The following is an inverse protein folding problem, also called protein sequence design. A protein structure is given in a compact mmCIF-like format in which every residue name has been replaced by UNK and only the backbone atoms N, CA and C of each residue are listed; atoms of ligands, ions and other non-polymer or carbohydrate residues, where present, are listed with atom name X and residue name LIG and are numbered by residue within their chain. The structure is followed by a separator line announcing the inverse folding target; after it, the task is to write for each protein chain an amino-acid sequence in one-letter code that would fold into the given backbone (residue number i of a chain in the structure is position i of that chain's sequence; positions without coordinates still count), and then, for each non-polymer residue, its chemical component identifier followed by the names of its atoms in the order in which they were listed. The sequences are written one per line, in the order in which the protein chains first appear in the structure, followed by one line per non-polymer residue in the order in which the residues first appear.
data_IF_612892638468
#
_entry.id   IF_612892638468
#
_cell.length_a   1.000
_cell.length_b   1.000
_cell.length_c   1.000
_cell.angle_alpha   90.00
_cell.angle_beta   90.00
_cell.angle_gamma   90.00
#
_symmetry.space_group_name_H-M   'P 1'
#
loop_
_entity.id
_entity.type
_entity.pdbx_description
1 polymer ?
#
# COMPACT_ATOMS: atom_id res chain seq x y z
N UNK A 1 -30.26 -11.65 11.78
CA UNK A 1 -29.81 -12.92 11.90
C UNK A 1 -28.58 -12.75 10.74
N UNK A 2 -27.29 -13.55 11.10
CA UNK A 2 -26.05 -13.56 9.94
C UNK A 2 -26.55 -14.46 8.89
N UNK A 3 -26.55 -13.61 7.73
CA UNK A 3 -26.93 -14.23 6.38
C UNK A 3 -26.39 -15.35 6.55
N UNK A 4 -27.49 -16.84 5.41
CA UNK A 4 -26.96 -18.00 5.80
C UNK A 4 -25.74 -18.34 4.72
N UNK A 5 -25.04 -17.38 3.98
CA UNK A 5 -23.65 -17.38 2.91
C UNK A 5 -22.55 -17.18 4.23
N UNK A 6 -22.44 -16.69 5.22
CA UNK A 6 -21.91 -16.27 6.32
C UNK A 6 -21.37 -17.11 6.53
N UNK A 7 -22.37 -18.62 7.12
CA UNK A 7 -22.42 -19.28 7.89
C UNK A 7 -21.15 -20.96 7.70
N UNK A 8 -21.34 -20.86 6.10
CA UNK A 8 -20.94 -22.05 5.20
C UNK A 8 -19.41 -21.34 5.46
N UNK A 9 -18.91 -20.08 5.23
CA UNK A 9 -17.80 -19.85 5.52
C UNK A 9 -17.04 -19.52 6.28
N UNK A 10 -17.76 -19.38 7.71
CA UNK A 10 -17.05 -19.66 9.14
C UNK A 10 -17.40 -21.07 9.77
N UNK A 11 -17.24 -21.71 8.73
CA UNK A 11 -18.22 -23.46 9.29
C UNK A 11 -16.23 -24.20 9.68
N UNK A 12 -16.52 -24.99 10.67
CA UNK A 12 -15.00 -25.67 11.04
C UNK A 12 -14.41 -26.62 9.69
N UNK A 13 -15.36 -27.07 8.66
CA UNK A 13 -15.08 -27.56 7.51
C UNK A 13 -14.24 -26.64 6.60
N UNK A 14 -15.15 -25.40 6.51
CA UNK A 14 -14.28 -24.76 5.15
C UNK A 14 -12.77 -23.80 5.93
N UNK A 15 -12.50 -23.91 6.79
CA UNK A 15 -11.10 -23.59 7.54
C UNK A 15 -10.63 -24.08 7.91
N UNK A 16 -11.21 -25.81 8.30
CA UNK A 16 -10.21 -26.78 8.15
C UNK A 16 -9.67 -27.34 6.68
N UNK A 17 -10.02 -27.26 5.57
CA UNK A 17 -9.87 -26.99 4.32
C UNK A 17 -9.05 -25.92 4.03
N UNK A 18 -9.16 -24.73 4.16
CA UNK A 18 -7.64 -23.76 4.23
C UNK A 18 -6.47 -23.69 4.91
N UNK A 19 -6.38 -24.19 6.10
CA UNK A 19 -5.15 -24.70 6.92
C UNK A 19 -4.60 -25.77 5.77
N UNK A 20 -5.55 -26.82 5.78
CA UNK A 20 -4.82 -28.11 5.48
C UNK A 20 -4.27 -27.55 4.08
N UNK A 21 -4.92 -26.99 2.93
CA UNK A 21 -4.03 -26.35 1.84
C UNK A 21 -2.95 -25.73 2.05
N UNK A 22 -3.04 -24.86 3.04
CA UNK A 22 -1.52 -23.95 3.16
C UNK A 22 -0.56 -24.64 3.92
N UNK A 23 -0.96 -25.87 4.97
CA UNK A 23 -0.01 -26.66 6.14
C UNK A 23 -0.15 -27.90 5.54
N UNK A 24 -0.47 -28.65 4.63
CA UNK A 24 -1.01 -29.94 4.44
C UNK A 24 -0.13 -31.29 5.38
N UNK A 25 0.97 -31.18 6.05
CA UNK A 25 2.11 -31.65 6.87
C UNK A 25 1.35 -31.23 8.05
N UNK A 26 0.27 -30.48 8.98
CA UNK A 26 0.27 -30.55 9.91
C UNK A 26 -1.11 -30.79 10.63
N UNK A 27 -1.79 -32.00 9.66
CA UNK A 27 -2.73 -32.70 10.30
C UNK A 27 -3.93 -31.80 10.80
N UNK A 28 -4.06 -30.49 10.59
CA UNK A 28 -5.21 -29.60 11.41
C UNK A 28 -6.33 -30.28 11.36
N UNK A 29 -6.97 -29.95 12.69
CA UNK A 29 -8.31 -30.79 12.93
C UNK A 29 -9.26 -28.98 13.43
N UNK A 30 -9.97 -28.67 13.09
CA UNK A 30 -11.20 -27.35 13.40
C UNK A 30 -11.86 -28.15 14.42
N UNK A 31 -12.18 -27.64 15.39
CA UNK A 31 -12.74 -28.23 16.77
C UNK A 31 -14.29 -27.28 16.84
N UNK A 32 -13.75 -25.90 16.77
CA UNK A 32 -15.04 -24.97 17.04
C UNK A 32 -14.25 -23.81 16.35
N UNK A 33 -15.38 -22.99 15.77
CA UNK A 33 -15.35 -21.34 15.40
C UNK A 33 -15.98 -20.83 16.29
N UNK A 34 -15.66 -19.68 16.83
CA UNK A 34 -16.45 -18.65 17.55
C UNK A 34 -16.37 -17.08 16.83
N UNK A 35 -17.54 -16.35 16.94
CA UNK A 35 -17.12 -15.27 15.85
C UNK A 35 -16.40 -14.04 17.34
N UNK A 36 -15.50 -13.57 17.05
CA UNK A 36 -14.61 -12.63 17.42
C UNK A 36 -14.92 -10.70 17.46
N UNK A 37 -15.14 -9.70 18.37
CA UNK A 37 -15.45 -8.80 17.56
C UNK A 37 -14.30 -8.13 16.78
N UNK A 38 -14.27 -7.43 15.73
CA UNK A 38 -13.38 -6.57 14.63
C UNK A 38 -13.82 -5.64 14.46
N UNK A 39 -13.29 -4.33 14.90
CA UNK A 39 -13.11 -3.47 13.69
C UNK A 39 -13.04 -3.39 12.43
N UNK A 40 -13.88 -2.77 11.86
CA UNK A 40 -13.73 -2.84 10.50
C UNK A 40 -13.74 -1.27 9.94
N UNK A 41 -13.84 -0.31 11.45
CA UNK A 41 -13.91 1.15 10.75
C UNK A 41 -12.80 2.05 9.53
N UNK A 42 -11.44 1.37 9.78
CA UNK A 42 -10.59 1.55 9.16
C UNK A 42 -10.28 1.19 8.22
N UNK A 43 -10.94 0.39 6.87
CA UNK A 43 -11.36 0.17 5.95
C UNK A 43 -12.46 1.09 4.86
N UNK A 44 -11.43 1.54 4.05
CA UNK A 44 -12.59 2.48 2.76
C UNK A 44 -13.22 1.14 2.27
N UNK A 45 -12.37 0.58 1.62
CA UNK A 45 -13.14 -0.25 0.34
C UNK A 45 -14.18 -1.21 1.37
N UNK A 46 -13.94 -1.81 2.82
CA UNK A 46 -15.41 -2.06 3.63
C UNK A 46 -16.96 -1.60 2.99
N UNK A 47 -16.34 -0.16 3.71
CA UNK A 47 -17.44 0.97 3.92
C UNK A 47 -17.96 1.46 3.12
N UNK A 48 -17.29 1.41 1.79
CA UNK A 48 -17.86 1.86 -0.22
C UNK A 48 -18.84 1.07 -0.50
N UNK A 49 -18.20 -0.70 -0.29
CA UNK A 49 -18.92 -1.65 -0.92
C UNK A 49 -19.59 -2.37 0.27
N UNK A 50 -20.62 -1.55 1.08
CA UNK A 50 -20.96 -2.08 2.13
C UNK A 50 -22.28 -1.83 1.94
N UNK A 51 -23.42 -3.11 1.69
CA UNK A 51 -24.65 -3.36 0.80
C UNK A 51 -24.69 -2.83 -0.87
N UNK A 52 -23.26 -3.33 -1.28
CA UNK A 52 -23.24 -3.09 -2.71
C UNK A 52 -23.49 -5.02 -3.52
N UNK A 53 -22.66 -5.68 -2.24
CA UNK A 53 -23.28 -6.74 -2.85
C UNK A 53 -23.74 -8.48 -2.37
N UNK A 54 -24.47 -8.72 -2.61
CA UNK A 54 -25.09 -10.27 -2.03
C UNK A 54 -24.37 -11.12 -1.09
N UNK A 55 -22.92 -10.90 -1.69
CA UNK A 55 -21.96 -11.70 -0.46
C UNK A 55 -21.24 -11.33 0.69
N UNK A 56 -21.20 -12.56 1.29
CA UNK A 56 -20.15 -11.72 2.67
C UNK A 56 -19.09 -11.45 2.75
N UNK A 57 -18.70 -9.74 1.87
CA UNK A 57 -17.71 -9.07 2.15
C UNK A 57 -17.20 -8.62 2.98
N UNK A 58 -16.22 -8.77 3.41
CA UNK A 58 -15.49 -8.08 4.50
C UNK A 58 -14.55 -9.06 5.32
N UNK A 59 -14.14 -8.67 6.53
CA UNK A 59 -12.88 -8.88 8.11
C UNK A 59 -14.32 -9.88 8.93
N UNK A 60 -13.70 -10.80 9.33
CA UNK A 60 -14.61 -11.40 10.37
C UNK A 60 -13.75 -12.18 11.29
N UNK A 61 -13.62 -11.48 12.20
CA UNK A 61 -13.14 -11.75 13.48
C UNK A 61 -13.36 -13.41 14.10
N UNK A 62 -12.42 -14.58 14.42
CA UNK A 62 -12.63 -15.69 14.72
C UNK A 62 -11.84 -16.34 15.95
N UNK A 63 -12.17 -16.82 16.99
CA UNK A 63 -11.70 -17.59 18.02
C UNK A 63 -11.77 -18.91 16.87
N UNK A 64 -10.84 -19.51 17.03
CA UNK A 64 -10.74 -20.95 16.21
C UNK A 64 -9.64 -22.00 16.65
N UNK A 65 -10.74 -23.08 17.78
CA UNK A 65 -9.79 -24.13 18.06
C UNK A 65 -9.61 -24.94 17.38
N UNK A 66 -8.66 -25.45 17.52
CA UNK A 66 -7.51 -26.34 16.65
C UNK A 66 -6.53 -27.28 17.35
N UNK A 67 -7.03 -28.67 16.74
CA UNK A 67 -5.90 -30.31 16.97
C UNK A 67 -5.02 -30.03 15.88
N UNK A 68 -3.74 -30.62 16.35
CA UNK A 68 -2.94 -30.82 15.67
C UNK A 68 -1.94 -32.10 16.08
N UNK A 69 -1.22 -32.71 15.22
CA UNK A 69 -1.20 -34.26 15.62
C UNK A 69 -0.36 -34.14 16.74
N UNK A 70 -0.63 -34.80 18.06
CA UNK A 70 0.52 -34.81 19.08
C UNK A 70 0.49 -33.72 19.96
N UNK A 71 -0.60 -32.72 19.40
CA UNK A 71 -0.71 -31.62 20.79
C UNK A 71 -2.24 -31.18 21.41
N UNK A 72 -2.60 -30.71 22.62
CA UNK A 72 -3.60 -30.51 23.33
C UNK A 72 -4.17 -29.18 21.92
N UNK A 73 -5.68 -29.61 21.88
CA UNK A 73 -6.02 -28.27 21.25
C UNK A 73 -5.65 -27.29 21.60
N UNK A 74 -5.38 -26.18 20.94
CA UNK A 74 -5.07 -24.70 21.07
C UNK A 74 -6.06 -23.50 20.31
N UNK A 75 -6.50 -22.48 21.02
CA UNK A 75 -7.38 -22.02 20.09
C UNK A 75 -6.43 -20.27 19.88
N UNK A 76 -6.55 -20.61 18.43
CA UNK A 76 -6.21 -19.19 18.09
C UNK A 76 -7.21 -18.18 17.47
N UNK A 77 -6.85 -16.76 17.91
CA UNK A 77 -7.68 -15.81 17.66
C UNK A 77 -6.90 -15.49 16.15
N UNK A 78 -8.22 -15.36 14.78
CA UNK A 78 -7.97 -15.15 13.38
C UNK A 78 -9.02 -13.99 13.03
N UNK A 79 -8.48 -13.69 12.05
CA UNK A 79 -9.41 -13.01 10.76
C UNK A 79 -9.15 -13.60 9.56
N UNK A 80 -10.86 -13.74 9.09
CA UNK A 80 -11.14 -14.41 7.78
C UNK A 80 -11.43 -12.78 6.95
N UNK A 81 -10.57 -12.33 6.03
CA UNK A 81 -10.95 -11.51 5.09
C UNK A 81 -11.63 -12.20 3.82
N UNK A 82 -12.64 -11.86 3.64
CA UNK A 82 -13.32 -12.43 2.70
C UNK A 82 -13.47 -11.39 1.42
N UNK A 83 -13.01 -11.27 -0.10
CA UNK A 83 -12.37 -10.06 -0.92
C UNK A 83 -13.30 -10.05 -1.80
N UNK A 84 -13.90 -8.97 -2.23
CA UNK A 84 -14.43 -8.53 -3.04
C UNK A 84 -14.08 -8.78 -4.48
N UNK A 85 -14.40 -8.93 -5.55
CA UNK A 85 -14.35 -9.31 -7.07
C UNK A 85 -13.60 -7.72 -7.00
N UNK A 86 -12.05 -7.44 -8.27
CA UNK A 86 -11.95 -6.02 -8.34
C UNK A 86 -12.71 -5.52 -9.30
N UNK A 87 -13.47 -6.48 -10.24
CA UNK A 87 -13.99 -5.75 -10.84
C UNK A 87 -15.56 -4.82 -10.13
N UNK A 88 -16.23 -4.90 -9.24
CA UNK A 88 -16.67 -4.43 -8.22
C UNK A 88 -16.45 -3.36 -7.69
N UNK A 89 -14.76 -3.16 -7.15
CA UNK A 89 -14.30 -2.41 -6.93
C UNK A 89 -14.19 -1.10 -7.99
N UNK A 90 -13.71 -1.63 -8.63
CA UNK A 90 -13.36 -0.62 -9.99
C UNK A 90 -14.91 -0.37 -10.68
N UNK A 91 -15.88 -1.26 -10.51
CA UNK A 91 -17.59 -0.16 -10.58
C UNK A 91 -17.63 1.06 -9.88
N UNK A 92 -17.50 0.46 -8.36
CA UNK A 92 -16.98 1.54 -7.26
C UNK A 92 -16.96 2.76 -7.44
N UNK A 93 -15.50 2.14 -7.79
CA UNK A 93 -15.03 3.94 -8.07
C UNK A 93 -14.88 4.71 -9.43
N UNK A 94 -15.48 3.72 -10.27
CA UNK A 94 -16.33 4.70 -11.38
C UNK A 94 -17.60 5.23 -11.35
N UNK A 95 -18.33 4.93 -10.50
CA UNK A 95 -19.59 5.61 -9.34
C UNK A 95 -19.05 6.83 -8.49
N UNK A 96 -18.02 6.43 -7.77
CA UNK A 96 -17.48 7.66 -7.10
C UNK A 96 -16.96 9.21 -8.44
N UNK A 97 -15.83 8.48 -9.20
CA UNK A 97 -16.16 9.55 -10.24
C UNK A 97 -17.17 10.07 -11.10
N UNK A 98 -18.24 9.41 -11.00
CA UNK A 98 -19.72 9.67 -11.47
C UNK A 98 -20.01 10.77 -10.50
N UNK A 99 -19.75 10.20 -9.05
CA UNK A 99 -20.93 11.25 -8.09
C UNK A 99 -19.93 12.67 -8.15
N UNK A 100 -18.45 12.64 -8.11
CA UNK A 100 -17.88 13.89 -8.45
C UNK A 100 -18.12 14.50 -9.57
N UNK A 101 -18.75 14.34 -10.68
CA UNK A 101 -19.28 14.89 -11.74
C UNK A 101 -18.19 15.29 -12.95
N UNK A 102 -18.49 16.03 -13.57
CA UNK A 102 -17.69 17.18 -14.91
C UNK A 102 -16.87 16.30 -15.53
N UNK A 103 -15.60 16.68 -15.94
CA UNK A 103 -14.37 15.46 -16.92
C UNK A 103 -14.05 14.43 -16.15
N UNK A 104 -14.10 14.72 -14.94
CA UNK A 104 -13.75 13.26 -14.13
C UNK A 104 -14.91 11.86 -14.09
N UNK A 105 -15.87 12.70 -14.31
CA UNK A 105 -16.74 11.12 -14.60
C UNK A 105 -16.78 10.79 -15.92
N UNK A 106 -16.90 11.77 -16.67
CA UNK A 106 -16.62 11.67 -18.74
C UNK A 106 -15.02 10.34 -18.47
N UNK A 107 -13.88 11.07 -17.66
CA UNK A 107 -12.59 10.06 -18.34
C UNK A 107 -12.76 9.04 -17.35
N UNK A 108 -12.90 8.89 -15.99
CA UNK A 108 -12.38 7.70 -15.52
C UNK A 108 -13.02 6.21 -16.10
N UNK A 109 -13.99 6.37 -16.64
CA UNK A 109 -14.88 5.13 -16.90
C UNK A 109 -13.49 4.55 -17.71
N UNK A 110 -13.03 4.68 -18.67
CA UNK A 110 -11.97 4.25 -20.04
C UNK A 110 -11.07 3.55 -19.24
N UNK A 111 -10.29 4.50 -17.61
CA UNK A 111 -9.47 3.70 -16.74
C UNK A 111 -9.70 3.17 -15.92
N UNK A 112 -10.75 2.68 -15.80
CA UNK A 112 -11.60 2.12 -14.14
C UNK A 112 -10.83 0.93 -14.01
N UNK A 113 -10.39 -0.14 -14.93
CA UNK A 113 -9.84 -1.26 -14.67
C UNK A 113 -8.42 -1.02 -14.51
N UNK A 114 -7.65 -0.05 -15.09
CA UNK A 114 -6.22 0.18 -15.12
C UNK A 114 -5.90 0.82 -13.44
N UNK A 115 -6.61 1.22 -13.09
CA UNK A 115 -6.24 2.28 -11.55
C UNK A 115 -5.55 1.53 -10.69
N UNK A 116 -4.98 -0.16 -10.56
CA UNK A 116 -4.59 -0.76 -9.53
C UNK A 116 -5.66 -1.37 -8.62
N UNK A 117 -7.01 -1.27 -8.95
CA UNK A 117 -7.80 -1.94 -8.00
C UNK A 117 -8.91 -3.38 -9.05
N UNK A 118 -8.01 -3.26 -9.87
CA UNK A 118 -8.89 -4.52 -10.88
C UNK A 118 -8.43 -5.74 -10.22
N UNK A 119 -7.45 -6.16 -9.96
CA UNK A 119 -6.84 -7.26 -9.55
C UNK A 119 -6.22 -7.59 -7.77
N UNK A 120 -7.25 -6.83 -7.14
CA UNK A 120 -7.12 -6.45 -5.96
C UNK A 120 -7.21 -7.97 -5.03
N UNK A 121 -8.53 -8.70 -5.73
CA UNK A 121 -8.60 -10.04 -4.91
C UNK A 121 -7.95 -11.00 -5.37
N UNK A 122 -6.87 -11.09 -6.46
CA UNK A 122 -5.70 -11.86 -7.22
C UNK A 122 -4.46 -11.37 -6.23
N UNK A 123 -3.98 -10.43 -6.01
CA UNK A 123 -2.92 -9.59 -5.77
C UNK A 123 -2.51 -10.32 -4.32
N UNK A 124 -3.67 -9.69 -3.05
CA UNK A 124 -2.94 -10.05 -1.89
C UNK A 124 -2.72 -11.53 -1.62
N UNK A 125 -3.41 -12.48 -2.28
CA UNK A 125 -3.20 -13.86 -1.97
C UNK A 125 -1.59 -14.37 -2.83
N UNK A 126 -1.12 -14.20 -4.01
CA UNK A 126 -0.26 -14.20 -4.97
C UNK A 126 0.50 -13.69 -4.01
N UNK A 127 1.07 -12.29 -3.18
CA UNK A 127 1.49 -11.69 -2.37
C UNK A 127 1.95 -12.59 -1.18
N UNK A 128 0.60 -13.33 -0.30
CA UNK A 128 1.09 -14.33 0.84
C UNK A 128 1.51 -15.42 0.52
N UNK A 129 0.78 -16.00 -0.77
CA UNK A 129 1.56 -17.26 -0.94
C UNK A 129 3.19 -17.00 -1.45
N UNK A 130 3.92 -16.61 -1.98
CA UNK A 130 5.56 -16.08 -2.52
C UNK A 130 6.33 -15.30 -1.97
N UNK A 131 5.60 -14.36 -1.52
CA UNK A 131 6.75 -13.15 -0.56
C UNK A 131 7.35 -13.75 0.32
N UNK A 132 8.45 -13.33 0.76
CA UNK A 132 9.45 -14.01 1.88
C UNK A 132 8.68 -13.10 2.97
N UNK A 133 8.59 -14.10 4.78
CA UNK A 133 8.05 -13.86 5.18
C UNK A 133 8.36 -12.58 6.29
N UNK A 134 8.46 -11.58 6.71
CA UNK A 134 8.86 -10.65 7.49
C UNK A 134 7.72 -9.07 7.85
N UNK A 135 7.30 -8.37 6.92
CA UNK A 135 6.61 -7.01 7.48
C UNK A 135 4.70 -7.56 7.53
N UNK A 136 4.89 -9.24 7.18
CA UNK A 136 3.58 -9.42 6.66
C UNK A 136 2.67 -9.90 8.20
N UNK A 137 1.65 -10.17 8.01
CA UNK A 137 0.89 -10.83 9.23
C UNK A 137 1.20 -12.18 9.14
N UNK A 138 1.20 -13.06 10.07
CA UNK A 138 0.68 -14.83 9.78
C UNK A 138 0.10 -14.93 9.19
N UNK A 139 0.21 -15.38 7.69
CA UNK A 139 -0.73 -16.03 7.22
C UNK A 139 -1.42 -17.70 7.27
N UNK A 140 -2.41 -18.13 7.82
CA UNK A 140 -3.14 -19.61 8.15
C UNK A 140 -3.46 -20.40 6.65
N UNK A 141 -4.35 -18.95 5.60
CA UNK A 141 -4.30 -19.66 4.51
C UNK A 141 -5.13 -18.79 3.47
N UNK A 142 -4.85 -19.21 2.23
CA UNK A 142 -5.71 -18.65 1.49
C UNK A 142 -6.43 -19.45 0.45
N UNK A 143 -7.84 -18.99 -0.28
CA UNK A 143 -8.78 -19.88 -0.43
C UNK A 143 -9.43 -18.64 -1.91
N UNK A 144 -9.55 -19.51 -3.02
CA UNK A 144 -9.77 -19.18 -4.39
C UNK A 144 -10.53 -19.96 -4.67
N UNK A 145 -12.09 -19.92 -5.29
CA UNK A 145 -12.87 -20.70 -6.07
C UNK A 145 -13.23 -19.24 -7.25
N UNK A 146 -12.48 -19.89 -8.46
CA UNK A 146 -13.08 -19.36 -9.48
C UNK A 146 -14.16 -19.00 -10.38
N UNK A 147 -14.88 -20.47 -10.13
CA UNK A 147 -16.42 -21.04 -10.53
C UNK A 147 -17.51 -19.90 -9.85
N UNK A 148 -17.25 -19.46 -8.28
CA UNK A 148 -18.07 -19.24 -7.33
C UNK A 148 -17.58 -17.58 -7.10
N UNK A 149 -16.55 -17.16 -7.64
CA UNK A 149 -15.55 -15.74 -7.91
C UNK A 149 -15.32 -15.81 -5.81
N UNK A 150 -15.09 -17.03 -5.62
CA UNK A 150 -14.57 -16.03 -3.98
C UNK A 150 -13.31 -16.38 -3.47
N UNK A 151 -12.85 -15.06 -2.74
CA UNK A 151 -11.22 -14.89 -2.75
C UNK A 151 -11.18 -14.45 -1.17
N UNK A 152 -10.33 -15.27 -0.49
CA UNK A 152 -10.18 -15.56 1.09
C UNK A 152 -8.79 -15.42 1.73
N UNK A 153 -8.64 -14.23 2.54
CA UNK A 153 -6.88 -14.78 3.14
C UNK A 153 -8.26 -14.95 4.89
N UNK A 154 -7.18 -16.20 5.39
CA UNK A 154 -6.93 -16.53 6.59
C UNK A 154 -5.86 -16.18 6.98
N UNK A 155 -5.65 -15.08 8.31
CA UNK A 155 -4.37 -14.66 9.03
C UNK A 155 -4.92 -14.40 10.19
N UNK A 156 -3.69 -14.12 10.79
CA UNK A 156 -3.83 -14.32 12.69
C UNK A 156 -4.21 -12.77 12.98
N UNK A 157 -5.43 -12.69 13.99
CA UNK A 157 -5.20 -11.73 14.59
C UNK A 157 -4.34 -10.59 15.45
N UNK A 158 -4.23 -9.64 14.73
CA UNK A 158 -2.96 -8.36 15.07
C UNK A 158 -3.08 -7.93 16.70
N UNK A 159 -3.51 -9.26 17.88
CA UNK A 159 -3.62 -8.77 19.23
C UNK A 159 -2.62 -8.14 19.72
N UNK A 160 -2.48 -7.33 20.77
CA UNK A 160 -1.18 -7.29 21.60
C UNK A 160 -0.30 -6.40 20.93
N UNK A 161 -0.52 -5.60 19.33
CA UNK A 161 0.27 -4.38 18.69
C UNK A 161 -0.35 -3.49 19.73
N UNK A 162 0.80 -2.41 19.18
CA UNK A 162 0.66 -0.64 19.21
C UNK A 162 0.24 -0.17 17.51
N UNK A 163 -0.06 1.41 17.72
CA UNK A 163 -0.28 1.89 16.63
C UNK A 163 -0.77 1.56 15.20
N UNK A 164 -1.94 0.59 15.68
CA UNK A 164 -2.69 0.09 15.20
C UNK A 164 -4.13 1.51 14.69
N UNK A 165 -4.34 1.47 13.28
CA UNK A 165 -5.39 2.20 13.22
C UNK A 165 -4.97 4.01 13.83
N UNK A 166 -3.73 4.58 13.68
CA UNK A 166 -3.31 5.07 14.49
C UNK A 166 -3.16 6.30 13.31
N UNK A 167 -3.81 6.90 12.16
CA UNK A 167 -3.80 7.45 10.74
C UNK A 167 -3.98 8.75 11.43
N UNK A 168 -4.76 9.03 12.70
CA UNK A 168 -5.69 10.72 13.00
C UNK A 168 -4.29 10.70 14.53
N UNK A 169 -3.29 10.32 14.36
CA UNK A 169 -2.48 10.30 15.55
C UNK A 169 -1.23 10.13 15.21
N UNK A 170 -0.69 11.25 13.66
CA UNK A 170 0.66 10.94 13.65
C UNK A 170 1.72 11.00 14.68
N UNK A 171 1.53 12.18 15.93
CA UNK A 171 2.53 12.32 16.86
C UNK A 171 2.70 11.19 17.74
N UNK A 172 2.07 10.07 17.58
CA UNK A 172 2.27 8.87 18.51
C UNK A 172 3.74 7.98 17.55
N UNK A 173 3.86 8.58 16.38
CA UNK A 173 5.08 7.52 15.82
C UNK A 173 5.73 8.06 16.10
N UNK A 174 6.61 8.17 17.36
CA UNK A 174 7.81 8.13 17.65
C UNK A 174 9.35 8.19 16.74
N UNK A 175 10.60 9.00 17.22
CA UNK A 175 11.33 8.27 16.20
C UNK A 175 11.70 7.36 16.03
N UNK A 176 11.84 6.64 16.92
CA UNK A 176 12.28 5.01 17.02
C UNK A 176 11.16 4.13 16.39
N UNK A 177 10.33 4.41 16.58
CA UNK A 177 8.80 4.22 15.88
C UNK A 177 9.22 4.20 14.09
N UNK A 178 9.68 5.37 13.45
CA UNK A 178 9.81 5.56 12.47
C UNK A 178 11.29 4.97 11.67
N UNK A 179 12.36 4.97 12.66
CA UNK A 179 13.54 4.36 12.48
C UNK A 179 13.28 3.00 12.12
N UNK A 180 12.76 2.31 12.88
CA UNK A 180 12.68 1.09 13.22
C UNK A 180 11.68 0.81 11.73
N UNK A 181 10.61 1.37 11.36
CA UNK A 181 9.91 0.83 10.19
C UNK A 181 10.84 0.91 8.78
N UNK A 182 11.43 2.35 9.09
CA UNK A 182 12.61 2.61 7.77
C UNK A 182 13.19 1.46 7.65
N UNK A 183 14.03 1.05 8.76
CA UNK A 183 14.86 -0.38 8.51
C UNK A 183 14.25 -1.55 8.47
N UNK A 184 13.00 -2.04 8.55
CA UNK A 184 12.45 -3.09 8.14
C UNK A 184 12.14 -3.25 6.78
N UNK A 185 11.51 -2.20 6.06
CA UNK A 185 11.11 -1.54 4.83
C UNK A 185 12.90 -1.84 4.06
N UNK A 186 13.65 -1.34 4.55
CA UNK A 186 14.57 -1.39 3.59
C UNK A 186 15.42 -2.83 3.69
N UNK A 187 15.03 -3.25 4.60
CA UNK A 187 15.49 -5.07 4.71
C UNK A 187 14.51 -6.05 3.29
N UNK A 188 13.20 -5.71 3.81
CA UNK A 188 12.04 -6.46 2.91
C UNK A 188 12.30 -6.14 1.34
N UNK A 189 12.44 -4.92 1.40
CA UNK A 189 13.07 -4.01 -0.45
C UNK A 189 14.40 -4.84 -1.19
N UNK A 190 15.13 -4.65 -0.31
CA UNK A 190 16.61 -5.58 -0.52
C UNK A 190 15.97 -7.11 -1.08
N UNK A 191 15.48 -7.16 0.09
CA UNK A 191 14.74 -8.90 -0.45
C UNK A 191 14.43 -9.23 -1.76
N UNK A 192 13.45 -8.40 -2.22
CA UNK A 192 12.59 -8.26 -3.30
C UNK A 192 13.12 -7.58 -4.29
N UNK A 193 14.62 -7.20 -4.14
CA UNK A 193 14.89 -6.20 -5.46
C UNK A 193 15.30 -7.08 -6.66
N UNK A 194 14.24 -6.43 -8.10
CA UNK A 194 15.05 -6.35 -9.17
C UNK A 194 15.90 -5.73 -9.32
N UNK A 195 16.97 -6.10 -10.45
CA UNK A 195 17.99 -4.88 -10.74
C UNK A 195 16.99 -4.64 -12.78
N UNK A 196 17.54 -3.59 -12.53
CA UNK A 196 17.03 -2.66 -13.99
C UNK A 196 17.00 -3.69 -15.20
N UNK A 197 16.05 -3.29 -16.03
CA UNK A 197 15.59 -4.42 -17.50
C UNK A 197 15.06 -6.01 -16.89
N UNK A 198 15.23 -6.71 -15.49
CA UNK A 198 14.71 -7.66 -14.83
C UNK A 198 12.88 -7.43 -15.18
N UNK A 199 12.21 -8.76 -15.88
CA UNK A 199 10.64 -8.30 -15.75
C UNK A 199 10.40 -8.04 -14.64
N UNK A 200 9.28 -8.01 -13.46
CA UNK A 200 8.65 -8.12 -12.18
C UNK A 200 7.75 -9.04 -13.03
N UNK A 201 7.22 -10.01 -11.80
CA UNK A 201 6.19 -10.85 -11.87
C UNK A 201 4.55 -10.05 -12.61
N UNK A 202 3.95 -10.46 -13.51
CA UNK A 202 3.01 -9.63 -14.59
C UNK A 202 1.85 -9.63 -14.15
N UNK A 203 1.74 -8.09 -13.72
CA UNK A 203 0.37 -7.33 -13.25
C UNK A 203 -0.39 -7.06 -14.66
N UNK A 204 -1.14 -6.41 -14.85
CA UNK A 204 -2.01 -6.02 -16.10
C UNK A 204 -1.53 -4.14 -16.34
N UNK A 205 -1.71 -3.90 -14.95
CA UNK A 205 -1.71 -2.72 -14.32
C UNK A 205 -0.34 -2.28 -13.58
N UNK A 206 0.87 -3.20 -14.16
CA UNK A 206 2.35 -2.87 -13.44
C UNK A 206 2.49 -0.94 -13.81
N UNK A 207 2.91 -0.44 -13.24
CA UNK A 207 3.49 1.13 -13.17
C UNK A 207 4.67 1.49 -14.14
N UNK A 208 4.56 0.49 -15.35
CA UNK A 208 5.44 1.22 -16.37
C UNK A 208 5.67 2.25 -17.34
N UNK A 209 6.24 2.88 -17.56
CA UNK A 209 6.65 4.03 -18.50
C UNK A 209 4.70 4.64 -19.18
N UNK A 210 5.19 3.37 -20.21
CA UNK A 210 3.52 2.98 -21.08
C UNK A 210 2.67 3.24 -20.20
N UNK A 211 2.51 2.61 -19.21
CA UNK A 211 1.34 3.07 -18.23
C UNK A 211 0.91 4.29 -18.47
N UNK A 212 1.80 4.79 -17.28
CA UNK A 212 1.84 6.16 -16.69
C UNK A 212 1.56 7.14 -17.98
N UNK A 213 2.56 6.43 -19.27
CA UNK A 213 1.96 7.95 -20.12
C UNK A 213 0.19 7.68 -20.51
N UNK A 214 0.14 6.64 -20.46
CA UNK A 214 -1.94 5.84 -21.03
C UNK A 214 -2.51 6.95 -20.42
N UNK A 215 -2.27 6.81 -18.47
CA UNK A 215 -3.54 7.13 -17.57
C UNK A 215 -3.16 8.90 -17.74
N UNK A 216 -2.45 9.54 -18.64
CA UNK A 216 -2.15 11.07 -18.30
C UNK A 216 -3.56 11.82 -18.02
N UNK A 217 -4.47 11.29 -19.61
CA UNK A 217 -5.76 12.07 -19.38
C UNK A 217 -6.74 12.01 -17.97
N UNK A 218 -6.67 10.63 -17.11
CA UNK A 218 -6.81 10.16 -15.59
C UNK A 218 -6.34 11.30 -14.54
N UNK A 219 -4.76 11.00 -14.88
CA UNK A 219 -4.41 11.92 -13.73
C UNK A 219 -4.50 13.51 -14.06
N UNK A 220 -5.01 13.89 -14.84
CA UNK A 220 -5.14 15.54 -15.45
C UNK A 220 -6.60 15.85 -15.08
N UNK A 221 -7.76 14.88 -15.50
CA UNK A 221 -9.19 14.91 -14.99
C UNK A 221 -9.44 14.92 -13.10
N UNK A 222 -8.27 14.05 -12.33
CA UNK A 222 -8.48 13.99 -10.96
C UNK A 222 -7.72 15.45 -10.39
N UNK A 223 -6.48 16.10 -10.92
CA UNK A 223 -6.28 17.55 -10.43
C UNK A 223 -6.93 18.30 -10.74
N UNK A 224 -8.24 18.37 -11.70
CA UNK A 224 -9.18 19.25 -12.37
C UNK A 224 -9.99 19.02 -11.10
N UNK A 225 -10.03 17.99 -11.15
CA UNK A 225 -11.42 17.71 -10.17
C UNK A 225 -10.78 18.34 -8.41
N UNK A 226 -10.05 18.15 -8.32
CA UNK A 226 -9.68 18.63 -6.90
C UNK A 226 -9.10 19.55 -6.65
N UNK A 227 -8.67 20.43 -7.96
CA UNK A 227 -7.90 21.64 -7.17
C UNK A 227 -9.02 22.75 -7.07
N UNK A 228 -9.94 22.59 -7.80
CA UNK A 228 -11.32 23.66 -7.51
C UNK A 228 -12.07 23.22 -6.26
N UNK A 229 -12.14 22.34 -5.90
CA UNK A 229 -12.70 21.96 -4.45
C UNK A 229 -11.97 22.25 -3.68
N UNK A 230 -10.74 22.04 -3.33
CA UNK A 230 -9.70 21.99 -2.24
C UNK A 230 -9.12 23.16 -2.60
N UNK A 231 -8.91 24.28 -2.50
CA UNK A 231 -8.16 25.32 -3.32
C UNK A 231 -7.19 25.79 -2.20
N UNK A 232 -7.03 25.72 -1.03
CA UNK A 232 -6.84 25.52 0.08
C UNK A 232 -5.69 24.62 0.17
N UNK A 233 -5.64 23.30 -0.89
CA UNK A 233 -4.50 22.71 -0.38
C UNK A 233 -3.88 22.65 -2.13
N UNK A 234 -4.69 22.46 -2.88
CA UNK A 234 -4.35 22.94 -4.23
C UNK A 234 -4.31 24.49 -4.87
N UNK A 235 -3.76 25.05 -4.43
CA UNK A 235 -3.48 26.11 -4.86
C UNK A 235 -2.62 26.86 -6.62
N UNK A 236 -2.85 27.70 -7.09
CA UNK A 236 -2.15 28.37 -8.64
C UNK A 236 -1.22 27.37 -8.64
N UNK A 237 0.03 27.23 -7.74
CA UNK A 237 1.53 27.08 -7.54
C UNK A 237 1.76 25.83 -7.42
N UNK A 238 0.72 25.05 -6.62
CA UNK A 238 0.95 23.70 -6.15
C UNK A 238 0.27 23.04 -7.49
N UNK A 239 -0.75 23.58 -8.35
CA UNK A 239 -1.80 23.06 -9.30
C UNK A 239 -1.10 23.08 -10.50
N UNK A 240 -0.64 24.19 -11.00
CA UNK A 240 1.11 24.32 -11.53
C UNK A 240 2.17 23.19 -11.76
N UNK A 241 2.42 23.09 -10.66
CA UNK A 241 3.87 22.01 -10.36
C UNK A 241 3.35 20.46 -10.77
N UNK A 242 1.89 20.37 -10.21
CA UNK A 242 1.62 19.00 -10.47
C UNK A 242 0.94 18.86 -12.20
N UNK A 243 0.51 19.63 -12.96
CA UNK A 243 -0.02 19.98 -14.01
C UNK A 243 1.47 19.73 -15.25
N UNK A 244 2.74 20.35 -14.88
CA UNK A 244 4.23 20.21 -15.26
C UNK A 244 4.25 19.00 -15.04
N UNK A 245 4.41 17.69 -13.82
CA UNK A 245 4.42 16.73 -13.84
C UNK A 245 3.62 15.69 -14.50
N UNK A 246 2.89 15.88 -14.77
CA UNK A 246 2.24 15.11 -15.86
C UNK A 246 2.34 15.09 -17.31
N UNK A 247 3.14 16.40 -17.64
CA UNK A 247 3.35 16.65 -18.82
C UNK A 247 4.97 16.27 -19.14
N UNK A 248 5.46 15.68 -17.67
CA UNK A 248 7.20 15.22 -18.00
C UNK A 248 6.43 14.03 -17.64
N UNK A 249 6.02 13.16 -17.94
CA UNK A 249 5.74 11.61 -17.40
C UNK A 249 7.06 10.94 -18.61
N UNK A 250 7.07 11.20 -19.45
CA UNK A 250 7.89 10.40 -20.13
C UNK A 250 8.81 10.62 -20.11
N UNK A 251 9.63 11.61 -20.08
CA UNK A 251 10.81 12.38 -19.10
C UNK A 251 11.62 11.33 -17.81
N UNK A 252 10.49 11.69 -16.76
CA UNK A 252 10.33 10.68 -15.71
C UNK A 252 10.34 9.02 -15.56
N UNK A 253 9.53 8.79 -16.17
CA UNK A 253 9.47 7.28 -16.58
C UNK A 253 10.81 6.70 -16.82
N UNK A 254 11.09 7.28 -17.70
CA UNK A 254 12.43 6.74 -18.55
C UNK A 254 13.89 6.93 -17.76
N UNK A 255 13.75 8.03 -16.96
CA UNK A 255 14.87 7.53 -15.89
C UNK A 255 14.59 6.61 -14.59
N UNK A 256 12.94 6.53 -14.64
CA UNK A 256 12.80 5.85 -12.93
C UNK A 256 12.95 4.16 -13.80
N UNK A 257 12.95 3.68 -14.98
CA UNK A 257 13.00 2.49 -15.57
C UNK A 257 14.23 1.92 -15.43
N UNK A 258 15.42 2.59 -15.26
CA UNK A 258 16.66 2.72 -15.48
C UNK A 258 17.18 2.29 -14.23
N UNK A 259 16.13 2.18 -12.86
CA UNK A 259 16.27 1.81 -11.64
C UNK A 259 15.81 0.49 -11.19
N UNK A 260 16.34 -0.23 -10.23
CA UNK A 260 16.12 -0.96 -9.75
C UNK A 260 14.43 -1.10 -9.07
N UNK A 261 13.66 -2.12 -9.40
CA UNK A 261 12.68 -2.32 -8.56
C UNK A 261 12.31 -3.27 -7.35
N UNK A 262 11.30 -3.53 -6.76
CA UNK A 262 11.25 -4.53 -5.44
C UNK A 262 9.35 -4.41 -4.81
N UNK A 263 9.63 -5.54 -4.93
CA UNK A 263 7.79 -5.29 -4.42
C UNK A 263 7.72 -4.01 -3.28
N UNK A 264 6.86 -3.42 -4.13
CA UNK A 264 6.05 -2.42 -2.66
C UNK A 264 5.20 -2.63 -2.11
N UNK A 265 4.68 -2.69 -0.95
CA UNK A 265 2.84 -2.51 -0.59
C UNK A 265 2.22 -1.22 -1.10
N UNK A 266 2.61 -0.23 -1.75
CA UNK A 266 1.70 0.99 -2.41
C UNK A 266 0.69 1.01 -1.63
N UNK A 267 0.52 0.82 -0.35
CA UNK A 267 -0.19 1.82 0.12
C UNK A 267 0.17 1.88 1.71
N UNK A 268 0.99 2.16 2.05
CA UNK A 268 1.90 1.76 3.27
C UNK A 268 1.87 3.32 3.96
N UNK A 269 0.49 3.07 4.52
CA UNK A 269 0.29 4.09 5.80
C UNK A 269 -0.82 3.69 7.14
N UNK A 270 -0.84 4.14 8.26
CA UNK A 270 -0.83 4.29 9.62
C UNK A 270 -2.29 3.31 9.68
N UNK A 271 -3.02 3.40 8.53
CA UNK A 271 -4.18 2.21 8.26
C UNK A 271 -4.59 1.01 8.38
N UNK A 272 -2.89 0.88 7.06
CA UNK A 272 -2.51 -0.68 6.95
C UNK A 272 -0.81 -1.68 7.74
N UNK A 273 -0.52 -0.48 8.67
CA UNK A 273 0.36 -0.59 9.64
C UNK A 273 0.00 -1.03 11.07
N UNK A 274 0.66 -1.73 11.72
CA UNK A 274 0.85 -1.80 13.27
C UNK A 274 2.14 -1.89 13.84
N UNK A 275 2.77 -2.00 14.89
CA UNK A 275 4.25 -2.53 15.70
C UNK A 275 3.88 -3.85 16.63
N UNK A 276 4.37 -4.84 16.10
CA UNK A 276 4.49 -5.86 17.22
C UNK A 276 5.73 -5.04 18.49
N UNK A 277 5.54 -5.97 19.51
CA UNK A 277 6.43 -5.64 20.58
C UNK A 277 6.96 -4.80 21.17
N UNK A 278 7.76 -4.29 21.81
CA UNK A 278 8.03 -3.00 22.29
C UNK A 278 10.01 -2.78 22.28
N UNK A 279 10.49 -1.54 22.75
CA UNK A 279 11.52 -1.50 22.45
C UNK A 279 12.90 -2.00 21.96
N UNK A 280 13.64 -2.72 21.72
CA UNK A 280 14.40 -3.16 20.57
C UNK A 280 13.60 -4.57 19.72
N UNK A 281 12.79 -5.10 20.67
CA UNK A 281 12.10 -6.20 19.68
C UNK A 281 10.73 -5.68 18.89
N UNK A 282 10.46 -4.25 18.50
CA UNK A 282 9.52 -3.60 18.07
C UNK A 282 9.56 -4.02 16.58
N UNK A 283 8.57 -4.79 15.83
CA UNK A 283 8.56 -4.83 14.32
C UNK A 283 7.10 -4.33 14.00
N UNK A 284 7.31 -3.82 12.74
CA UNK A 284 6.48 -3.02 11.83
C UNK A 284 5.66 -4.55 11.06
N UNK A 285 4.58 -4.22 10.99
CA UNK A 285 3.71 -5.70 10.23
C UNK A 285 3.03 -4.30 9.28
N UNK A 286 2.72 -4.87 8.34
CA UNK A 286 2.00 -4.42 7.12
C UNK A 286 1.01 -5.48 6.62
N UNK A 287 -0.67 -4.84 6.59
CA UNK A 287 -1.25 -5.99 6.05
C UNK A 287 -2.05 -5.12 5.22
N UNK A 288 -2.94 -5.51 4.74
CA UNK A 288 -3.80 -5.51 3.37
C UNK A 288 -2.69 -5.01 2.16
N UNK A 289 -2.01 -6.03 1.50
CA UNK A 289 -1.33 -5.91 0.31
C UNK A 289 -2.12 -6.13 -1.31
N UNK A 290 -2.87 -5.75 -0.75
CA UNK A 290 -4.09 -6.09 -2.15
C UNK A 290 -3.58 -4.82 -3.37
N UNK A 291 -2.98 -3.73 -3.12
CA UNK A 291 -2.48 -3.32 -4.17
C UNK A 291 -0.87 -3.05 -4.34
N UNK A 292 -0.23 -4.35 -3.90
CA UNK A 292 1.05 -4.42 -3.84
C UNK A 292 1.55 -4.18 -5.31
N UNK A 293 2.55 -3.72 -5.45
CA UNK A 293 3.61 -3.58 -7.40
C UNK A 293 5.07 -3.65 -7.07
N UNK A 294 5.12 -3.40 -8.38
CA UNK A 294 6.87 -3.44 -8.53
C UNK A 294 6.90 -1.83 -9.22
N UNK A 295 7.76 -1.22 -7.97
CA UNK A 295 8.44 0.00 -8.06
C UNK A 295 9.78 0.37 -7.22
N UNK A 296 10.07 1.62 -7.33
CA UNK A 296 11.14 2.03 -6.76
C UNK A 296 11.12 2.03 -5.34
N UNK A 297 12.02 1.01 -4.62
CA UNK A 297 12.10 1.05 -3.12
C UNK A 297 11.88 2.30 -2.55
N UNK A 298 11.79 3.65 -2.73
CA UNK A 298 11.67 4.71 -1.81
C UNK A 298 10.24 4.92 -1.77
N UNK A 299 9.24 4.25 -2.47
CA UNK A 299 7.95 4.98 -2.58
C UNK A 299 7.06 4.81 -1.66
N UNK A 300 7.03 3.47 -1.10
CA UNK A 300 6.82 3.44 0.23
C UNK A 300 7.29 3.73 1.71
N UNK A 301 8.51 4.28 1.50
CA UNK A 301 9.14 5.49 2.59
C UNK A 301 8.69 6.60 2.47
N UNK A 302 8.08 6.90 1.19
CA UNK A 302 7.51 8.73 1.09
C UNK A 302 6.26 8.37 1.55
N UNK A 303 5.61 7.49 1.17
CA UNK A 303 4.06 7.30 1.31
C UNK A 303 4.07 7.31 2.90
N UNK A 304 4.64 5.90 3.84
CA UNK A 304 4.51 6.70 4.82
C UNK A 304 4.95 7.51 5.92
N UNK A 305 6.11 8.54 5.28
CA UNK A 305 6.58 9.74 5.61
C UNK A 305 5.65 10.80 5.27
N UNK A 306 4.37 10.72 4.51
CA UNK A 306 3.50 12.01 4.44
C UNK A 306 2.48 11.42 5.20
N UNK A 307 2.38 10.26 5.76
CA UNK A 307 1.47 10.00 6.65
C UNK A 307 1.49 10.29 7.78
N UNK A 308 2.65 10.20 8.35
CA UNK A 308 3.28 9.91 9.84
C UNK A 308 4.33 11.31 10.47
N UNK A 309 4.63 12.22 9.25
CA UNK A 309 5.02 13.37 9.60
C UNK A 309 4.04 14.63 9.45
N UNK A 310 4.09 15.41 10.55
CA UNK A 310 2.92 16.41 10.71
C UNK A 310 4.15 17.81 10.44
N UNK A 311 3.87 19.16 10.79
CA UNK A 311 4.60 20.42 10.28
C UNK A 311 5.46 20.65 11.23
N UNK A 312 5.52 20.44 12.57
CA UNK A 312 6.78 20.87 13.15
C UNK A 312 7.21 19.81 13.32
N UNK A 313 7.28 18.28 11.95
CA UNK A 313 8.29 17.16 12.23
C UNK A 313 8.70 17.24 11.03
N UNK A 314 8.52 18.02 9.89
CA UNK A 314 8.80 18.04 8.53
C UNK A 314 10.33 18.22 8.28
N UNK A 315 10.98 18.60 8.59
CA UNK A 315 12.44 19.09 8.82
C UNK A 315 13.04 17.77 9.16
N UNK A 316 12.67 16.88 10.00
CA UNK A 316 13.01 15.16 10.52
C UNK A 316 13.27 14.75 8.70
N UNK A 317 12.51 14.99 8.01
CA UNK A 317 12.30 13.70 6.26
C UNK A 317 13.39 13.62 5.88
N UNK A 318 14.35 14.53 5.44
CA UNK A 318 15.67 14.02 4.87
C UNK A 318 16.48 13.24 5.62
N UNK A 319 16.88 13.70 7.04
CA UNK A 319 17.57 12.44 7.91
C UNK A 319 16.96 10.98 7.66
N UNK A 320 15.37 10.71 7.91
CA UNK A 320 14.86 9.71 7.69
C UNK A 320 14.81 9.01 6.32
N UNK A 321 15.01 9.91 5.41
CA UNK A 321 15.33 9.61 3.85
C UNK A 321 16.64 8.93 3.51
N UNK A 322 17.97 9.55 4.17
CA UNK A 322 18.68 9.36 4.23
C UNK A 322 18.90 7.92 5.05
N UNK A 323 18.25 7.67 6.31
CA UNK A 323 18.54 6.31 7.35
C UNK A 323 18.22 5.10 6.28
N UNK A 324 16.43 5.45 5.52
CA UNK A 324 16.16 4.95 4.49
C UNK A 324 17.83 4.21 3.39
N UNK A 325 17.92 5.23 2.77
CA UNK A 325 19.11 5.19 1.82
C UNK A 325 20.13 4.39 1.95
N UNK A 326 20.96 4.40 3.37
CA UNK A 326 21.96 4.09 4.25
C UNK A 326 21.59 2.36 4.40
N UNK A 327 20.52 2.42 5.10
CA UNK A 327 19.98 1.05 5.35
C UNK A 327 20.13 0.03 3.97
N UNK A 328 19.50 0.63 2.85
CA UNK A 328 19.17 0.02 1.54
C UNK A 328 20.83 -0.51 1.31
N UNK A 329 21.25 0.79 1.37
CA UNK A 329 22.52 0.54 0.98
C UNK A 329 23.64 -0.18 0.87
N UNK A 330 23.41 -0.75 2.52
CA UNK A 330 24.37 -1.86 3.15
C UNK A 330 24.15 -3.25 2.76
N UNK A 331 22.35 -3.13 2.78
CA UNK A 331 21.44 -4.42 2.13
C UNK A 331 22.29 -5.05 1.16
N UNK A 332 22.17 -4.30 -0.01
CA UNK A 332 22.26 -4.12 -1.50
C UNK A 332 23.55 -3.92 -2.30
N UNK A 333 24.43 -3.16 -1.37
CA UNK A 333 25.35 -2.28 -2.37
C UNK A 333 25.12 -1.15 -3.45
N UNK A 334 23.97 -1.09 -3.81
CA UNK A 334 23.54 -0.08 -4.76
C UNK A 334 22.91 1.19 -3.79
N UNK A 335 22.62 1.94 -4.27
CA UNK A 335 21.89 3.39 -3.79
C UNK A 335 23.42 4.34 -2.89
N UNK A 336 25.04 4.30 -4.05
CA UNK A 336 26.03 4.82 -3.18
C UNK A 336 25.76 5.90 -3.47
N UNK A 337 24.88 6.56 -4.41
CA UNK A 337 24.88 8.04 -4.55
C UNK A 337 23.73 9.14 -4.06
N UNK A 338 23.69 10.16 -3.11
CA UNK A 338 22.51 10.54 -2.47
C UNK A 338 21.83 11.26 -3.55
N UNK A 339 22.65 12.02 -4.26
CA UNK A 339 21.85 13.06 -5.54
C UNK A 339 21.14 12.33 -6.88
N UNK A 340 21.67 11.08 -6.92
CA UNK A 340 20.54 10.17 -7.58
C UNK A 340 19.37 9.92 -6.43
N UNK A 341 19.68 9.31 -5.29
CA UNK A 341 18.42 8.80 -5.08
C UNK A 341 17.69 10.01 -4.48
N UNK A 342 17.87 11.27 -4.07
CA UNK A 342 16.39 12.60 -4.08
C UNK A 342 16.20 12.14 -5.10
N UNK A 343 16.46 12.37 -6.56
CA UNK A 343 16.33 12.50 -7.97
C UNK A 343 14.89 11.48 -7.78
N UNK A 344 15.37 9.78 -7.46
CA UNK A 344 14.27 8.97 -7.47
C UNK A 344 13.51 9.28 -6.18
N UNK A 345 13.85 10.12 -4.85
CA UNK A 345 12.97 9.95 -3.89
C UNK A 345 11.33 11.18 -4.69
N UNK A 346 11.89 12.10 -4.99
CA UNK A 346 10.92 13.19 -6.08
C UNK A 346 10.47 12.45 -6.81
N UNK A 347 10.86 11.46 -7.87
CA UNK A 347 9.98 10.90 -9.01
C UNK A 347 8.83 10.19 -8.40
N UNK A 348 9.50 9.00 -7.20
CA UNK A 348 8.50 8.34 -6.41
C UNK A 348 7.71 9.15 -5.57
N UNK A 349 7.73 10.42 -5.32
CA UNK A 349 6.78 10.94 -4.56
C UNK A 349 5.86 11.74 -5.58
N UNK A 350 6.02 12.00 -7.02
CA UNK A 350 5.65 12.43 -7.64
C UNK A 350 4.24 11.28 -8.48
N UNK A 351 4.61 10.06 -8.20
CA UNK A 351 4.22 9.13 -8.58
C UNK A 351 2.93 8.67 -7.28
N UNK A 352 3.47 8.86 -6.48
CA UNK A 352 2.63 8.63 -5.58
C UNK A 352 0.70 9.85 -5.21
N UNK A 353 1.41 10.85 -5.85
CA UNK A 353 0.77 12.21 -5.66
C UNK A 353 -0.35 11.79 -6.93
N UNK A 354 0.14 11.77 -8.15
CA UNK A 354 -0.48 11.42 -9.08
C UNK A 354 -1.83 10.28 -8.99
N UNK A 355 -1.39 9.28 -8.49
CA UNK A 355 -1.82 7.73 -8.53
C UNK A 355 -2.65 7.17 -7.35
N UNK A 356 -1.83 7.48 -5.76
CA UNK A 356 -2.83 7.09 -4.65
C UNK A 356 -3.39 8.71 -4.50
N UNK A 357 -2.49 9.56 -4.21
CA UNK A 357 -3.44 10.85 -3.42
C UNK A 357 -4.48 11.79 -4.43
N UNK A 358 -4.55 11.70 -5.93
CA UNK A 358 -5.40 11.52 -6.83
C UNK A 358 -6.92 11.12 -6.56
N UNK A 359 -6.34 9.55 -6.24
CA UNK A 359 -7.86 8.57 -5.79
C UNK A 359 -8.46 9.13 -4.69
N UNK A 360 -7.64 9.31 -3.40
CA UNK A 360 -7.93 9.50 -2.61
C UNK A 360 -8.85 10.89 -2.01
N UNK A 361 -8.40 11.80 -2.76
CA UNK A 361 -8.92 13.19 -3.13
C UNK A 361 -10.43 12.95 -3.97
N UNK A 362 -10.75 12.16 -4.97
CA UNK A 362 -11.66 11.86 -5.54
C UNK A 362 -12.88 11.43 -4.60
N UNK A 363 -12.24 10.21 -3.41
CA UNK A 363 -13.02 9.85 -2.52
C UNK A 363 -13.24 10.71 -1.70
N UNK A 364 -12.58 11.50 -1.30
CA UNK A 364 -12.61 12.72 -0.09
C UNK A 364 -13.73 13.62 -0.66
N UNK A 365 -13.80 13.90 -1.70
CA UNK A 365 -14.88 14.68 -2.10
C UNK A 365 -16.86 14.27 -1.95
N UNK A 366 -16.23 12.80 -2.05
CA UNK A 366 -17.92 12.33 -1.70
C UNK A 366 -18.03 11.71 -0.43
N UNK A 367 -17.04 11.74 0.65
CA UNK A 367 -17.48 11.34 1.77
C UNK A 367 -16.08 11.98 2.64
N UNK A 368 -16.12 12.77 3.64
CA UNK A 368 -14.63 13.52 4.06
C UNK A 368 -13.85 12.50 4.76
N UNK A 369 -12.31 12.24 4.40
CA UNK A 369 -11.33 11.63 5.40
C UNK A 369 -10.40 12.78 6.24
N UNK A 370 -11.06 12.69 7.40
CA UNK A 370 -10.14 14.04 8.38
C UNK A 370 -8.56 13.69 8.14
N UNK A 371 -8.00 13.31 7.78
CA UNK A 371 -6.43 13.00 8.01
C UNK A 371 -6.04 13.66 6.69
N UNK A 372 -6.90 13.56 5.47
CA UNK A 372 -6.35 13.79 4.01
C UNK A 372 -5.59 15.16 4.02
N UNK A 373 -6.44 16.53 4.34
CA UNK A 373 -5.47 17.36 4.26
C UNK A 373 -4.13 17.48 4.66
N UNK A 374 -3.52 16.87 5.50
CA UNK A 374 -2.45 16.92 6.60
C UNK A 374 -1.56 15.87 5.52
N UNK A 375 -1.90 15.13 5.00
CA UNK A 375 -1.30 14.42 3.98
C UNK A 375 -0.74 14.86 2.78
N UNK A 376 -1.97 16.05 2.54
CA UNK A 376 -1.73 16.50 0.89
C UNK A 376 -0.37 17.66 1.35
N UNK A 377 -0.85 18.20 2.58
CA UNK A 377 0.51 19.66 3.20
C UNK A 377 1.88 18.59 3.21
N UNK A 378 2.00 17.53 3.68
CA UNK A 378 2.77 16.67 3.92
C UNK A 378 3.35 16.38 2.33
N UNK A 379 2.41 15.88 1.83
CA UNK A 379 2.96 15.63 0.31
C UNK A 379 4.20 16.74 -0.76
N UNK A 380 3.15 17.94 -0.28
CA UNK A 380 3.88 19.28 -1.13
C UNK A 380 5.23 19.72 -0.49
N UNK A 381 5.36 19.77 0.71
CA UNK A 381 6.45 19.44 1.73
C UNK A 381 7.28 18.44 1.36
N UNK A 382 7.13 17.15 0.94
CA UNK A 382 8.25 16.17 0.22
C UNK A 382 8.51 16.66 -1.32
N UNK A 383 7.47 16.95 -1.83
CA UNK A 383 8.03 17.52 -3.41
C UNK A 383 8.95 18.62 -3.02
N UNK A 384 9.15 20.01 -2.35
CA UNK A 384 10.03 20.76 -2.03
C UNK A 384 11.21 20.65 -1.38
N UNK A 385 11.07 19.87 -0.48
CA UNK A 385 12.58 18.81 0.38
C UNK A 385 13.63 18.07 -1.02
N UNK A 386 12.96 17.50 -1.87
CA UNK A 386 13.20 16.69 -3.08
C UNK A 386 13.53 16.88 -4.35
N UNK A 387 13.05 18.31 -4.48
CA UNK A 387 13.46 18.94 -5.61
C UNK A 387 14.90 18.77 -6.44
N UNK A 388 15.36 18.10 -7.32
CA UNK A 388 16.49 17.73 -7.59
C UNK A 388 17.73 19.08 -8.11
N UNK A 389 18.40 19.49 -7.23
CA UNK A 389 19.68 20.73 -7.56
C UNK A 389 19.85 20.18 -8.85
N UNK A 390 19.05 20.91 -10.37
CA UNK A 390 20.05 21.10 -11.55
C UNK A 390 21.63 21.43 -11.35
N UNK A 391 22.37 21.04 -11.56
CA UNK A 391 23.98 21.56 -11.46
C UNK A 391 24.75 21.46 -10.25
N UNK A 392 24.87 20.14 -10.16
CA UNK A 392 26.70 19.81 -9.91
C UNK A 392 26.95 18.75 -10.88
N UNK A 393 27.93 19.44 -11.82
CA UNK A 393 28.72 18.42 -12.43
C UNK A 393 29.63 17.90 -11.88
N UNK A 394 29.73 16.73 -11.90
CA UNK A 394 31.19 16.14 -10.79
C UNK A 394 32.26 17.04 -11.19
N UNK A 395 32.70 17.79 -9.99
CA UNK A 395 34.29 18.83 -10.42
C UNK A 395 35.16 17.67 -11.05
N UNK A 396 35.79 17.54 -11.96
CA UNK A 396 36.52 16.87 -12.67
C UNK A 396 37.93 16.72 -11.73
N UNK A 397 38.23 15.78 -11.08
CA UNK A 397 39.76 15.30 -10.66
C UNK A 397 40.64 15.38 -11.70
N UNK A 398 41.20 16.13 -11.26
CA UNK A 398 42.72 17.02 -11.59
C UNK A 398 43.56 15.48 -11.61
N UNK A 399 44.04 14.57 -12.21
CA UNK A 399 44.79 13.80 -11.90
C UNK A 399 46.11 14.85 -11.55
N UNK A 400 46.71 14.25 -10.65
CA UNK A 400 48.32 14.81 -9.90
C UNK A 400 48.61 13.45 -10.52
N UNK A 401 49.64 12.85 -11.34
CA UNK A 401 50.65 11.84 -11.63
C UNK A 401 51.61 12.54 -11.54
N UNK A 402 52.41 12.64 -10.85
CA UNK A 402 54.11 12.68 -10.65
C UNK A 402 54.61 14.08 -11.12
#
# INVERSE_FOLDING_TARGET
MPDTAILDLVSPAFLEEMLRAHAPNSAYKVLAVEPLPLDNSASILVTLTAGQSARPIGHFGLAVTLEEAGRPPTTHHLVLKVKPHGSEISSMLAGLAGLCGGELAAVYPAFAERTGFQHTHQRELAVYEHAAPGLMPRIWGTHTDEQTGLYCVLMEYLQDVTLLNSVQTPAVWTDHHIRTALTQLAAWHARHLLPPGFAAPAWPDLPTGAYMQELAPLWTALLHNAAPRFPELFGAQRTAQLQAAIQQIPQRKAWLDTRPRTLIHNDLNPRNTCFRGAGASLQLCAYDWELATYHVPVYDAVELLCFVLDADRYHLRPAYLEHYRHTLHALTGRYPDPVAFRRETHYATLDFGLHRLGMYLMAHSVGPYPFLPRVVESFFDTLTQTVPTENTAPAAIASHIA
#
